data_IF_182852684423
#
_entry.id   IF_182852684423
#
_cell.length_a   1.000
_cell.length_b   1.000
_cell.length_c   1.000
_cell.angle_alpha   90.00
_cell.angle_beta   90.00
_cell.angle_gamma   90.00
#
_symmetry.space_group_name_H-M   'P 1'
#
loop_
_entity.id
_entity.type
_entity.pdbx_description
1 polymer ?
#
# COMPACT_ATOMS: atom_id res chain seq x y z
N UNK A 1 5.15 64.88 0.88
CA UNK A 1 5.84 63.79 1.68
C UNK A 1 5.46 62.82 1.99
N UNK A 2 5.56 62.02 0.95
CA UNK A 2 6.41 61.86 0.20
C UNK A 2 6.95 60.42 1.34
N UNK A 3 7.37 59.36 0.85
CA UNK A 3 7.63 58.00 1.46
C UNK A 3 7.10 56.97 2.12
N UNK A 4 6.22 56.41 2.06
CA UNK A 4 5.89 55.05 2.25
C UNK A 4 5.33 54.13 1.18
N UNK A 5 5.16 54.03 0.01
CA UNK A 5 5.12 53.34 -1.08
C UNK A 5 6.20 52.38 -1.67
N UNK A 6 7.04 52.06 -0.98
CA UNK A 6 8.17 50.83 -1.31
C UNK A 6 8.08 49.93 -0.61
N UNK A 7 7.70 49.69 1.02
CA UNK A 7 7.82 48.93 1.89
C UNK A 7 6.75 47.78 1.83
N UNK A 8 5.91 48.07 1.35
CA UNK A 8 4.38 46.95 1.20
C UNK A 8 4.50 45.98 0.39
N UNK A 9 5.01 46.69 -0.71
CA UNK A 9 4.79 45.71 -2.22
C UNK A 9 5.87 44.39 -1.89
N UNK A 10 7.29 44.61 -1.52
CA UNK A 10 8.21 43.52 -1.12
C UNK A 10 8.22 42.34 -0.33
N UNK A 11 7.12 42.67 0.57
CA UNK A 11 6.74 41.54 1.57
C UNK A 11 5.62 40.37 1.04
N UNK A 12 5.42 40.69 0.16
CA UNK A 12 3.60 39.52 -0.21
C UNK A 12 4.17 38.56 -1.13
N UNK A 13 6.04 39.02 -1.03
CA UNK A 13 6.27 37.85 -2.73
C UNK A 13 6.77 36.51 -2.48
N UNK A 14 6.88 36.63 -1.03
CA UNK A 14 7.77 35.88 -0.42
C UNK A 14 7.15 35.02 1.02
N UNK A 15 6.16 34.83 0.99
CA UNK A 15 4.94 34.35 1.91
C UNK A 15 3.98 33.85 1.35
N UNK A 16 3.98 32.93 0.62
CA UNK A 16 3.45 31.62 1.02
C UNK A 16 3.68 30.06 0.13
N UNK A 17 4.71 30.26 -0.32
CA UNK A 17 5.33 28.69 -1.08
C UNK A 17 5.20 27.89 -0.24
N UNK A 18 5.58 27.48 0.99
CA UNK A 18 6.57 26.65 2.57
C UNK A 18 4.86 26.35 2.63
N UNK A 19 3.56 26.49 2.43
CA UNK A 19 1.92 25.80 3.19
C UNK A 19 1.71 25.20 2.17
N UNK A 20 2.01 24.29 0.62
CA UNK A 20 1.16 24.11 0.03
C UNK A 20 1.43 22.52 0.05
N UNK A 21 2.94 21.89 0.21
CA UNK A 21 3.22 20.76 0.35
C UNK A 21 2.81 19.45 1.69
N UNK A 22 2.23 20.54 2.44
CA UNK A 22 1.51 19.68 3.37
C UNK A 22 -0.23 18.92 3.39
N UNK A 23 -0.59 19.93 2.01
CA UNK A 23 -1.92 19.76 2.07
C UNK A 23 -2.39 18.58 1.05
N UNK A 24 -1.21 17.92 0.18
CA UNK A 24 -1.65 16.61 -0.26
C UNK A 24 -1.51 15.60 0.80
N UNK A 25 -2.58 15.36 1.52
CA UNK A 25 -2.53 14.19 2.29
C UNK A 25 -2.95 12.73 1.41
N UNK A 26 -1.71 12.63 0.80
CA UNK A 26 -2.16 11.30 0.45
C UNK A 26 -2.26 10.29 1.38
N UNK A 27 -3.25 9.93 1.82
CA UNK A 27 -3.39 8.91 2.67
C UNK A 27 -2.11 7.84 2.05
N UNK A 28 -1.23 7.69 2.77
CA UNK A 28 -0.03 6.55 2.04
C UNK A 28 -0.60 4.82 2.88
N UNK A 29 -1.13 4.60 2.20
CA UNK A 29 -1.76 3.70 2.86
C UNK A 29 -0.48 2.42 3.04
N UNK A 30 0.60 2.21 3.78
CA UNK A 30 1.68 1.69 4.19
C UNK A 30 1.41 0.21 3.78
N UNK A 31 0.21 -0.22 4.63
CA UNK A 31 -0.42 -1.54 4.13
C UNK A 31 -0.42 -1.68 3.33
N UNK A 32 -0.98 -1.73 2.02
CA UNK A 32 -0.75 -1.72 0.56
C UNK A 32 0.41 -2.03 0.38
N UNK A 33 1.63 -1.41 0.27
CA UNK A 33 2.97 -0.89 0.13
C UNK A 33 3.78 -2.28 0.62
N UNK A 34 3.09 -3.16 1.79
CA UNK A 34 4.08 -4.37 2.44
C UNK A 34 3.48 -4.97 1.85
N UNK A 35 2.08 -5.02 1.59
CA UNK A 35 1.72 -6.23 1.20
C UNK A 35 2.13 -6.23 -0.79
N UNK A 36 1.80 -5.13 -1.04
CA UNK A 36 2.53 -5.19 -2.89
C UNK A 36 3.80 -5.79 -2.60
N UNK A 37 4.92 -5.47 -1.26
CA UNK A 37 5.90 -5.78 -1.85
C UNK A 37 6.61 -7.16 -1.43
N UNK A 38 5.61 -7.66 -0.12
CA UNK A 38 5.54 -9.02 0.18
C UNK A 38 4.93 -10.28 -1.31
N UNK A 39 4.43 -9.63 -1.74
CA UNK A 39 3.57 -10.20 -3.38
C UNK A 39 4.80 -10.56 -3.93
N UNK A 40 5.57 -9.37 -4.64
CA UNK A 40 6.52 -9.41 -5.46
C UNK A 40 7.60 -10.14 -5.50
N UNK A 41 8.14 -9.82 -4.09
CA UNK A 41 9.03 -10.59 -4.04
C UNK A 41 8.78 -12.58 -3.52
N UNK A 42 7.68 -12.76 -3.81
CA UNK A 42 7.07 -13.99 -3.64
C UNK A 42 6.99 -14.90 -5.13
N UNK A 43 6.32 -13.71 -6.19
CA UNK A 43 5.98 -13.88 -7.05
C UNK A 43 6.53 -13.87 -8.37
N UNK A 44 6.33 -14.10 -9.78
CA UNK A 44 6.77 -13.80 -11.25
C UNK A 44 6.13 -13.44 -11.84
N UNK A 45 6.76 -13.08 -12.93
CA UNK A 45 6.08 -12.28 -14.12
C UNK A 45 5.48 -10.85 -13.05
N UNK A 46 4.12 -10.62 -13.58
CA UNK A 46 3.45 -9.21 -13.26
C UNK A 46 2.86 -10.16 -12.06
N UNK A 47 2.96 -9.00 -10.78
CA UNK A 47 2.33 -9.13 -9.69
C UNK A 47 1.76 -7.80 -9.04
N UNK A 48 0.41 -8.36 -8.70
CA UNK A 48 -0.46 -8.00 -7.86
C UNK A 48 -0.87 -8.21 -6.71
N UNK A 49 -1.11 -6.91 -5.99
CA UNK A 49 -1.72 -6.99 -4.30
C UNK A 49 -2.96 -6.58 -4.16
N UNK A 50 -3.68 -7.02 -3.54
CA UNK A 50 -5.20 -6.75 -3.63
C UNK A 50 -6.04 -7.25 -2.20
N UNK A 51 -6.67 -5.99 -1.59
CA UNK A 51 -7.40 -5.90 -0.07
C UNK A 51 -8.48 -7.13 -0.08
N UNK A 52 -8.22 -7.96 0.86
CA UNK A 52 -9.17 -9.13 0.52
C UNK A 52 -9.83 -8.09 2.55
N UNK A 53 -11.25 -7.97 2.40
CA UNK A 53 -12.30 -7.89 3.56
C UNK A 53 -12.39 -9.44 4.47
N UNK A 54 -12.35 -9.14 5.95
CA UNK A 54 -12.53 -10.37 6.74
C UNK A 54 -13.77 -10.62 7.13
N UNK A 55 -14.99 -9.47 6.67
CA UNK A 55 -16.19 -9.57 7.67
C UNK A 55 -17.30 -10.88 6.49
N UNK A 56 -17.85 -11.78 8.29
CA UNK A 56 -18.40 -12.11 7.65
C UNK A 56 -18.16 -13.09 6.26
N UNK A 57 -18.89 -13.92 5.39
CA UNK A 57 -18.58 -14.47 4.31
C UNK A 57 -17.16 -13.97 3.26
N UNK A 58 -16.13 -13.57 4.07
CA UNK A 58 -15.39 -13.20 3.06
C UNK A 58 -15.01 -13.91 1.95
N UNK A 59 -14.72 -13.63 0.60
CA UNK A 59 -14.41 -14.44 -0.70
C UNK A 59 -12.88 -15.04 -0.61
N UNK A 60 -12.89 -16.00 -1.07
CA UNK A 60 -11.16 -16.29 -1.06
C UNK A 60 -10.13 -15.38 -1.68
N UNK A 61 -9.31 -15.97 -1.92
CA UNK A 61 -8.36 -14.99 -2.54
C UNK A 61 -8.20 -15.58 -4.57
N UNK A 62 -8.71 -16.80 -4.32
CA UNK A 62 -8.82 -17.54 -5.52
C UNK A 62 -9.85 -16.41 -6.60
N UNK A 63 -11.17 -16.55 -5.25
CA UNK A 63 -12.47 -15.54 -6.22
C UNK A 63 -11.93 -13.96 -6.81
N UNK A 64 -11.11 -13.21 -5.48
CA UNK A 64 -10.71 -12.32 -5.41
C UNK A 64 -9.69 -12.07 -6.94
N UNK A 65 -8.93 -12.47 -7.40
CA UNK A 65 -7.64 -12.53 -8.21
C UNK A 65 -8.64 -13.01 -9.78
N UNK A 66 -9.31 -13.74 -9.42
CA UNK A 66 -10.27 -13.83 -10.83
C UNK A 66 -11.44 -12.98 -11.14
N UNK A 67 -12.17 -12.32 -10.02
CA UNK A 67 -13.01 -11.30 -10.81
C UNK A 67 -12.17 -10.10 -10.87
N UNK A 68 -10.75 -9.36 -10.50
CA UNK A 68 -10.59 -8.96 -11.43
C UNK A 68 -9.65 -9.12 -12.14
N UNK A 69 -9.75 -10.24 -12.75
CA UNK A 69 -8.55 -10.58 -14.07
C UNK A 69 -8.79 -9.69 -15.09
N UNK A 70 -10.15 -9.22 -15.92
CA UNK A 70 -9.76 -8.22 -16.79
C UNK A 70 -8.95 -7.03 -16.11
N UNK A 71 -9.17 -6.36 -15.36
CA UNK A 71 -8.47 -5.06 -14.41
C UNK A 71 -7.16 -5.64 -14.76
N UNK A 72 -6.55 -6.41 -13.95
CA UNK A 72 -5.29 -6.86 -14.22
C UNK A 72 -4.79 -6.62 -15.79
N UNK A 73 -5.10 -7.56 -16.58
CA UNK A 73 -4.90 -8.04 -17.69
C UNK A 73 -4.78 -6.44 -18.60
N UNK A 74 -5.70 -5.86 -18.42
CA UNK A 74 -5.83 -4.18 -19.16
C UNK A 74 -4.63 -3.53 -18.26
N UNK A 75 -4.47 -3.17 -17.40
CA UNK A 75 -3.53 -3.03 -16.54
C UNK A 75 -1.89 -2.96 -17.11
N UNK A 76 -1.78 -4.53 -17.55
CA UNK A 76 -0.50 -4.70 -18.28
C UNK A 76 -0.62 -4.91 -19.50
N UNK A 77 -1.92 -3.97 -20.41
CA UNK A 77 -1.67 -4.05 -21.52
C UNK A 77 -1.75 -5.37 -22.38
N UNK A 78 -2.51 -5.85 -21.67
CA UNK A 78 -2.51 -7.70 -21.98
C UNK A 78 -1.56 -8.43 -22.55
N UNK A 79 -0.42 -7.64 -21.98
CA UNK A 79 1.18 -8.91 -22.01
C UNK A 79 0.91 -10.48 -21.44
N UNK A 80 -0.09 -10.46 -21.24
CA UNK A 80 -0.57 -11.81 -19.59
C UNK A 80 -2.01 -12.52 -20.46
N UNK A 81 -2.58 -13.75 -20.27
CA UNK A 81 -3.72 -14.48 -20.82
C UNK A 81 -4.39 -14.76 -20.20
N UNK A 82 -3.47 -15.17 -18.31
CA UNK A 82 -3.90 -16.37 -17.11
C UNK A 82 -3.69 -15.14 -16.21
N UNK A 83 -4.71 -15.27 -15.30
CA UNK A 83 -4.45 -14.34 -14.31
C UNK A 83 -4.77 -15.76 -12.52
N UNK A 84 -3.44 -15.92 -11.65
CA UNK A 84 -3.88 -16.86 -10.35
C UNK A 84 -3.81 -16.14 -9.37
N UNK A 85 -4.24 -16.51 -8.42
CA UNK A 85 -3.73 -16.50 -6.61
C UNK A 85 -1.99 -17.64 -6.75
N UNK A 86 -1.54 -17.06 -5.97
CA UNK A 86 -0.35 -17.71 -5.47
C UNK A 86 0.24 -17.59 -3.95
N UNK A 87 -0.42 -16.71 -3.48
CA UNK A 87 0.24 -16.55 -1.87
C UNK A 87 -1.21 -15.81 -1.33
N UNK A 88 -0.96 -15.46 0.19
CA UNK A 88 -2.00 -14.31 0.58
C UNK A 88 -0.93 -13.66 1.89
N UNK A 89 -1.49 -12.68 2.38
CA UNK A 89 -0.35 -12.03 3.79
C UNK A 89 -1.74 -11.60 4.46
N UNK A 90 -1.49 -11.85 5.68
CA UNK A 90 -2.08 -10.96 6.97
C UNK A 90 -1.66 -9.83 7.35
N UNK A 91 -2.00 -8.65 7.19
CA UNK A 91 -1.25 -7.49 7.75
C UNK A 91 -2.04 -7.43 9.27
N UNK A 92 -1.28 -7.10 10.37
CA UNK A 92 -1.54 -6.82 11.86
C UNK A 92 -1.84 -5.21 11.73
N UNK A 93 -3.30 -4.99 11.76
CA UNK A 93 -3.27 -3.18 11.56
C UNK A 93 -3.45 -2.66 13.33
N UNK A 94 -3.51 -3.67 14.26
CA UNK A 94 -3.76 -3.12 15.50
C UNK A 94 -2.07 -3.09 16.44
N UNK A 95 -0.95 -3.06 15.26
CA UNK A 95 0.43 -2.51 15.87
C UNK A 95 1.02 -1.30 15.96
N UNK A 96 1.42 -0.97 16.94
CA UNK A 96 1.99 0.49 17.18
C UNK A 96 2.57 1.07 16.12
N UNK A 97 2.54 1.88 15.60
CA UNK A 97 3.28 2.02 14.00
C UNK A 97 4.58 2.70 14.68
N UNK A 98 5.77 2.95 14.02
CA UNK A 98 7.15 3.60 13.83
C UNK A 98 7.10 4.96 13.82
N UNK A 99 7.87 5.43 14.58
CA UNK A 99 7.69 7.42 14.44
C UNK A 99 8.06 7.00 13.06
N UNK A 100 7.35 8.42 12.15
CA UNK A 100 8.69 8.87 10.86
C UNK A 100 10.00 9.13 11.05
N UNK A 101 10.62 8.65 10.31
CA UNK A 101 12.20 8.71 10.28
C UNK A 101 12.17 10.09 10.01
N UNK A 102 13.13 10.74 11.18
CA UNK A 102 12.83 12.53 11.29
C UNK A 102 13.67 13.18 10.35
N UNK A 103 14.99 12.48 10.40
CA UNK A 103 16.00 13.10 9.31
C UNK A 103 17.47 12.26 9.22
N UNK A 104 17.80 12.21 8.18
CA UNK A 104 19.38 11.62 7.66
C UNK A 104 20.15 11.47 9.06
N UNK A 105 20.25 10.09 9.61
CA UNK A 105 21.32 9.87 10.59
C UNK A 105 20.27 9.70 12.35
N UNK A 106 19.03 9.83 12.06
CA UNK A 106 18.31 9.89 13.39
C UNK A 106 17.16 8.72 12.91
N UNK A 107 17.22 7.76 13.79
CA UNK A 107 16.34 6.09 13.63
C UNK A 107 15.79 5.83 15.30
N UNK A 108 15.26 7.00 15.80
CA UNK A 108 13.98 7.13 17.15
C UNK A 108 13.72 6.11 17.37
N UNK A 109 13.18 5.14 16.65
CA UNK A 109 12.18 3.45 16.56
C UNK A 109 13.75 2.55 16.20
N UNK A 110 14.93 2.59 15.87
CA UNK A 110 16.17 1.46 15.87
C UNK A 110 16.14 0.53 16.66
N UNK A 111 15.55 -0.90 16.44
CA UNK A 111 15.57 -1.77 17.35
C UNK A 111 14.02 -1.83 17.95
N UNK A 112 13.18 -1.20 17.77
CA UNK A 112 11.63 -1.27 17.58
C UNK A 112 11.08 -1.91 17.02
N UNK A 113 10.20 -3.17 17.39
CA UNK A 113 9.03 -4.30 16.69
C UNK A 113 8.53 -3.30 15.91
N UNK A 114 8.78 -3.35 14.08
CA UNK A 114 7.41 -3.08 13.21
C UNK A 114 6.68 -3.68 13.22
N UNK A 115 5.60 -4.22 12.06
CA UNK A 115 4.20 -4.87 12.00
C UNK A 115 4.92 -6.22 11.61
N UNK A 116 3.38 -6.30 12.39
CA UNK A 116 3.49 -8.14 12.29
C UNK A 116 2.75 -8.92 11.31
N UNK A 117 3.41 -9.37 10.18
CA UNK A 117 2.40 -9.79 8.92
C UNK A 117 2.61 -11.65 9.11
N UNK A 118 1.94 -12.21 8.70
CA UNK A 118 1.85 -13.79 8.26
C UNK A 118 1.77 -14.10 6.96
N UNK A 119 2.54 -14.93 6.51
CA UNK A 119 2.25 -15.31 5.16
C UNK A 119 2.11 -16.52 5.16
N UNK A 120 0.59 -17.14 4.08
CA UNK A 120 -0.05 -18.12 4.07
C UNK A 120 0.54 -19.05 2.90
N UNK A 121 1.27 -18.77 2.09
CA UNK A 121 1.86 -19.59 1.05
C UNK A 121 0.33 -19.61 0.05
N UNK A 122 0.70 -20.74 -0.86
CA UNK A 122 -0.17 -20.96 -1.72
C UNK A 122 -1.80 -21.80 -0.94
N UNK A 123 -1.71 -21.92 0.01
CA UNK A 123 -3.01 -21.77 1.07
C UNK A 123 -3.77 -21.18 1.40
N UNK A 124 -3.31 -19.70 1.46
CA UNK A 124 -4.12 -18.38 1.33
C UNK A 124 -4.86 -18.50 0.36
N UNK A 125 -4.97 -18.84 -0.82
CA UNK A 125 -5.78 -18.64 -1.72
C UNK A 125 -6.89 -18.96 -1.74
N UNK A 126 -7.19 -20.02 -1.24
CA UNK A 126 -8.12 -21.10 -0.74
C UNK A 126 -9.07 -20.99 0.51
N UNK A 127 -8.05 -20.11 1.56
CA UNK A 127 -8.39 -19.93 2.67
C UNK A 127 -9.65 -18.94 2.99
N UNK A 128 -10.68 -19.96 4.03
CA UNK A 128 -12.21 -19.59 3.90
C UNK A 128 -12.40 -19.22 5.59
N UNK A 129 -11.44 -19.97 6.56
CA UNK A 129 -11.94 -20.15 7.90
C UNK A 129 -13.14 -18.96 8.55
N UNK A 130 -13.03 -19.20 10.06
CA UNK A 130 -14.35 -18.24 10.59
C UNK A 130 -13.15 -17.43 11.58
N UNK A 131 -11.68 -16.81 10.93
CA UNK A 131 -10.95 -15.70 11.37
C UNK A 131 -10.43 -15.09 10.10
N UNK A 132 -10.06 -13.48 10.61
CA UNK A 132 -9.80 -12.94 9.37
C UNK A 132 -8.04 -13.05 9.13
N UNK A 133 -8.22 -13.18 7.62
CA UNK A 133 -6.87 -13.94 7.45
C UNK A 133 -6.88 -14.70 6.08
N UNK A 134 -6.08 -14.74 4.89
CA UNK A 134 -5.32 -13.25 4.87
C UNK A 134 -6.09 -12.28 4.59
N UNK A 135 -5.74 -10.88 4.86
CA UNK A 135 -6.21 -10.00 4.61
C UNK A 135 -6.09 -8.68 3.41
N UNK A 136 -4.80 -9.79 2.89
CA UNK A 136 -4.42 -8.95 0.82
C UNK A 136 -3.88 -10.45 0.10
N UNK A 137 -4.21 -10.22 -0.88
CA UNK A 137 -3.82 -11.83 -1.46
C UNK A 137 -3.17 -11.30 -2.50
N UNK A 138 -2.09 -12.04 -3.05
CA UNK A 138 -0.86 -12.06 -4.19
C UNK A 138 -1.21 -12.89 -5.22
N UNK A 139 -1.93 -11.79 -6.41
CA UNK A 139 -2.27 -12.88 -7.49
C UNK A 139 -1.39 -12.59 -8.53
N UNK A 140 -1.11 -12.73 -9.41
CA UNK A 140 -0.09 -12.76 -10.51
C UNK A 140 -0.64 -13.05 -11.90
N UNK A 141 -0.14 -12.25 -12.99
CA UNK A 141 -0.53 -12.71 -14.72
C UNK A 141 0.59 -12.89 -15.44
N UNK A 142 0.44 -14.03 -15.96
CA UNK A 142 1.36 -14.78 -16.69
C UNK A 142 0.73 -15.15 -18.39
N UNK A 143 1.31 -16.02 -19.06
CA UNK A 143 1.26 -16.31 -20.43
C UNK A 143 0.39 -18.24 -20.37
#
# INVERSE_FOLDING_TARGET
MTKYWCIVVAFLCCLDITSAVDKYGLSYNYFDEIAHNYCAAKGNGWVFSLRRDCNGVAPTCNDICTSVKADMLTTINNQATKVACFDGIHIKKDHKTLLSNPAPGSQPDAGKLSLVTYGYGSGGCTWSPNHCGPNYCCCKAFS
#
